data_IF_454444348481
#
_entry.id   IF_454444348481
#
_cell.length_a   1.000
_cell.length_b   1.000
_cell.length_c   1.000
_cell.angle_alpha   90.00
_cell.angle_beta   90.00
_cell.angle_gamma   90.00
#
_symmetry.space_group_name_H-M   'P 1'
#
loop_
_entity.id
_entity.type
_entity.pdbx_description
1 polymer ?
#
# COMPACT_ATOMS: atom_id res chain seq x y z
N UNK A 1 7.99 -0.64 -13.64
CA UNK A 1 8.72 0.13 -12.38
C UNK A 1 8.15 0.58 -11.62
N UNK A 2 6.79 1.48 -11.25
CA UNK A 2 6.32 1.72 -10.35
C UNK A 2 5.60 0.86 -9.32
N UNK A 3 5.40 -0.78 -9.53
CA UNK A 3 4.57 -1.43 -8.98
C UNK A 3 5.02 -1.40 -7.75
N UNK A 4 6.37 -1.67 -7.49
CA UNK A 4 6.98 -2.43 -6.25
C UNK A 4 6.68 -0.87 -5.44
N UNK A 5 6.21 0.53 -5.37
CA UNK A 5 6.29 1.21 -5.03
C UNK A 5 4.69 1.70 -4.92
N UNK A 6 3.61 1.42 -5.47
CA UNK A 6 2.34 1.99 -5.70
C UNK A 6 1.39 0.46 -4.65
N UNK A 7 1.93 -0.33 -5.50
CA UNK A 7 0.98 -1.61 -5.11
C UNK A 7 1.01 -2.69 -3.78
N UNK A 8 1.35 -1.48 -3.08
CA UNK A 8 2.10 -1.45 -1.38
C UNK A 8 0.55 -2.11 -0.29
N UNK A 9 0.66 -3.62 -0.83
CA UNK A 9 -0.59 -4.59 0.22
C UNK A 9 -1.44 -4.80 -1.61
N UNK A 10 -1.01 -4.65 -2.58
CA UNK A 10 -2.20 -4.95 -3.83
C UNK A 10 -3.03 -3.67 -4.65
N UNK A 11 -3.45 -3.90 -5.11
CA UNK A 11 -4.75 -2.69 -5.79
C UNK A 11 -5.22 -1.44 -4.42
N UNK A 12 -4.63 -0.35 -4.52
CA UNK A 12 -5.48 0.68 -3.82
C UNK A 12 -4.33 0.56 -2.47
N UNK A 13 -3.10 -0.12 -2.98
CA UNK A 13 -2.28 0.39 -1.84
C UNK A 13 -2.59 -0.16 -0.19
N UNK A 14 -3.40 -1.65 -0.16
CA UNK A 14 -4.61 -1.69 1.02
C UNK A 14 -3.64 -2.33 2.26
N UNK A 15 -2.27 -2.43 2.14
CA UNK A 15 -1.65 -2.63 3.21
C UNK A 15 -1.94 -1.42 4.52
N UNK A 16 -1.57 -0.32 3.58
CA UNK A 16 -2.17 1.24 4.05
C UNK A 16 -3.39 1.21 5.35
N UNK A 17 -4.31 0.69 4.26
CA UNK A 17 -5.74 0.93 4.47
C UNK A 17 -5.79 -0.12 6.18
N UNK A 18 -4.98 -1.54 6.16
CA UNK A 18 -5.24 -2.50 7.05
C UNK A 18 -4.39 -1.83 8.49
N UNK A 19 -3.84 -1.06 7.77
CA UNK A 19 -2.56 -0.35 9.21
C UNK A 19 -3.60 1.25 10.03
N UNK A 20 -4.01 1.86 8.88
CA UNK A 20 -5.14 2.76 8.93
C UNK A 20 -6.38 2.00 9.81
N UNK A 21 -6.73 1.07 9.75
CA UNK A 21 -8.00 0.82 10.80
C UNK A 21 -7.62 -0.22 12.11
N UNK A 22 -6.17 -0.55 12.18
CA UNK A 22 -5.60 -0.75 13.07
C UNK A 22 -5.69 0.80 14.00
N UNK A 23 -5.17 1.54 13.29
CA UNK A 23 -4.74 3.10 14.64
C UNK A 23 -5.96 3.71 14.57
N UNK A 24 -7.17 3.70 13.85
CA UNK A 24 -8.14 4.64 13.80
C UNK A 24 -9.47 4.24 14.07
N UNK A 25 -9.75 2.79 13.77
CA UNK A 25 -10.91 1.87 13.66
C UNK A 25 -11.17 1.66 15.36
N UNK A 26 -12.60 2.07 15.58
CA UNK A 26 -12.89 1.75 16.90
C UNK A 26 -14.02 0.34 16.58
N UNK A 27 -14.33 -0.33 15.53
CA UNK A 27 -15.58 -1.03 15.38
C UNK A 27 -15.05 -2.28 15.16
N UNK A 28 -15.06 -3.12 15.90
CA UNK A 28 -14.67 -5.11 16.07
C UNK A 28 -15.15 -5.69 14.45
N UNK A 29 -15.89 -5.23 13.27
CA UNK A 29 -16.08 -6.01 12.47
C UNK A 29 -14.85 -5.52 11.29
N UNK A 30 -14.51 -4.26 11.28
CA UNK A 30 -13.60 -3.58 10.51
C UNK A 30 -12.23 -4.32 11.17
N UNK A 31 -12.14 -4.42 12.44
CA UNK A 31 -10.61 -4.81 13.01
C UNK A 31 -10.59 -5.88 12.89
N UNK A 32 -11.17 -6.88 12.63
CA UNK A 32 -11.39 -8.71 12.54
C UNK A 32 -11.12 -8.87 11.09
N UNK A 33 -11.53 -8.11 10.35
CA UNK A 33 -11.64 -8.28 8.85
C UNK A 33 -9.94 -7.99 8.20
N UNK A 34 -9.55 -6.50 8.77
CA UNK A 34 -8.01 -6.51 8.84
C UNK A 34 -7.14 -7.19 9.45
N UNK A 35 -7.49 -7.69 10.53
CA UNK A 35 -6.86 -9.00 11.35
C UNK A 35 -6.45 -10.19 10.23
N UNK A 36 -7.36 -10.42 9.86
CA UNK A 36 -7.56 -11.77 8.82
C UNK A 36 -6.84 -11.39 7.70
N UNK A 37 -6.84 -10.41 6.96
CA UNK A 37 -6.13 -9.59 5.91
C UNK A 37 -4.87 -9.43 5.75
N UNK A 38 -4.75 -9.35 6.87
CA UNK A 38 -3.17 -9.08 7.02
C UNK A 38 -2.30 -9.64 6.96
N UNK A 39 -2.10 -11.13 6.82
CA UNK A 39 -0.64 -12.02 6.52
C UNK A 39 -0.86 -11.83 4.71
N UNK A 40 -1.98 -11.92 4.11
CA UNK A 40 -1.87 -11.90 2.30
C UNK A 40 -1.71 -10.31 2.34
N UNK A 41 -1.59 -9.81 2.94
CA UNK A 41 -1.35 -7.61 2.74
C UNK A 41 -0.51 -7.53 2.63
N UNK A 42 0.56 -8.26 3.48
CA UNK A 42 2.11 -7.99 3.63
C UNK A 42 2.32 -8.80 2.42
N UNK A 43 2.40 -9.61 1.92
CA UNK A 43 2.32 -10.56 0.86
C UNK A 43 1.65 -9.69 -0.60
N UNK A 44 1.21 -8.84 -0.68
CA UNK A 44 0.43 -8.02 -1.57
C UNK A 44 -0.51 -8.57 -2.16
N UNK A 45 -1.42 -9.58 -1.03
CA UNK A 45 -2.61 -10.39 -2.03
C UNK A 45 -3.75 -9.59 -1.18
N UNK A 46 -4.95 -9.11 -2.07
CA UNK A 46 -5.75 -7.65 -1.33
C UNK A 46 -7.45 -8.50 -1.48
N UNK A 47 -7.40 -9.47 -2.11
CA UNK A 47 -8.95 -9.68 -2.15
C UNK A 47 -9.58 -9.78 -0.50
N UNK A 48 -8.90 -10.79 0.68
CA UNK A 48 -9.51 -10.97 1.53
C UNK A 48 -9.97 -9.30 2.26
N UNK A 49 -8.98 -8.55 1.94
CA UNK A 49 -9.22 -6.89 2.60
C UNK A 49 -10.60 -6.12 1.53
N UNK A 50 -10.66 -6.53 0.74
CA UNK A 50 -11.65 -6.16 -0.82
C UNK A 50 -12.99 -7.00 -0.99
N UNK A 51 -13.21 -7.86 -0.21
CA UNK A 51 -14.19 -8.62 -0.33
C UNK A 51 -14.84 -8.81 0.98
N UNK A 52 -14.20 -8.73 1.87
CA UNK A 52 -13.95 -8.44 3.71
C UNK A 52 -14.85 -7.37 4.13
N UNK A 53 -14.44 -5.65 3.45
CA UNK A 53 -14.83 -4.95 3.77
C UNK A 53 -15.82 -4.53 1.91
N UNK A 54 -16.89 -3.38 1.68
CA UNK A 54 -17.55 -3.38 0.85
C UNK A 54 -16.62 -1.84 0.29
N UNK A 55 -15.40 -2.12 0.19
CA UNK A 55 -14.70 -1.24 -0.51
C UNK A 55 -15.19 -0.84 -1.79
N UNK A 56 -15.22 -1.54 -2.58
CA UNK A 56 -15.93 -1.06 -4.20
C UNK A 56 -17.09 -0.53 -4.09
N UNK A 57 -18.23 -1.02 -3.49
CA UNK A 57 -19.36 -0.60 -3.00
C UNK A 57 -19.72 0.49 -1.88
N UNK A 58 -18.89 1.40 -1.53
CA UNK A 58 -18.54 2.05 -0.92
C UNK A 58 -17.85 3.11 -1.29
N UNK A 59 -18.58 4.58 -2.04
CA UNK A 59 -18.44 5.38 -2.31
C UNK A 59 -17.14 6.22 -1.61
N UNK A 60 -17.40 6.41 -0.21
CA UNK A 60 -16.71 6.40 0.78
C UNK A 60 -15.15 6.24 0.79
N UNK A 61 -14.83 5.22 0.80
CA UNK A 61 -13.64 4.10 0.40
C UNK A 61 -13.24 3.82 -0.89
N UNK A 62 -14.25 4.32 -1.99
CA UNK A 62 -13.51 3.90 -3.47
C UNK A 62 -13.38 5.52 -3.63
N UNK A 63 -13.09 6.14 -3.10
CA UNK A 63 -12.11 7.56 -3.29
C UNK A 63 -10.66 7.31 -3.13
N UNK A 64 -10.45 7.32 -1.81
CA UNK A 64 -9.30 7.01 -1.54
C UNK A 64 -8.61 6.11 -1.72
N UNK A 65 -9.14 4.56 -2.36
CA UNK A 65 -9.08 3.44 -3.08
C UNK A 65 -8.35 3.89 -4.64
N UNK A 66 -9.14 4.51 -5.34
CA UNK A 66 -8.40 5.17 -6.66
C UNK A 66 -7.59 6.44 -6.29
N UNK A 67 -7.67 7.07 -5.43
CA UNK A 67 -6.89 8.22 -5.67
C UNK A 67 -5.17 8.03 -4.61
N UNK A 68 -5.04 6.91 -3.83
CA UNK A 68 -3.97 6.90 -3.46
C UNK A 68 -2.48 6.30 -4.09
N UNK A 69 -2.64 5.79 -5.46
CA UNK A 69 -2.08 5.12 -6.58
C UNK A 69 -1.22 5.82 -7.30
N UNK A 70 -2.32 7.13 -8.08
CA UNK A 70 -1.70 7.89 -8.42
C UNK A 70 -0.63 9.13 -7.79
N UNK A 71 -0.92 9.36 -6.26
CA UNK A 71 0.16 10.08 -5.62
C UNK A 71 0.66 9.35 -4.89
N UNK A 72 1.25 8.10 -4.95
CA UNK A 72 2.23 7.17 -4.61
C UNK A 72 3.12 6.96 -6.10
N UNK A 73 2.93 6.82 -6.96
CA UNK A 73 3.44 7.16 -8.29
C UNK A 73 3.86 8.68 -8.48
N UNK A 74 2.95 9.30 -8.13
CA UNK A 74 3.63 11.27 -8.38
C UNK A 74 5.00 11.07 -7.14
N UNK A 75 5.14 10.73 -6.05
CA UNK A 75 5.95 10.33 -5.53
C UNK A 75 7.32 9.72 -5.24
N UNK A 76 7.04 8.13 -5.97
CA UNK A 76 7.66 8.06 -6.55
C UNK A 76 8.61 8.35 -8.18
N UNK A 77 7.82 8.97 -8.90
CA UNK A 77 8.37 9.62 -9.99
C UNK A 77 9.62 10.77 -9.80
N UNK A 78 8.77 11.63 -8.63
CA UNK A 78 9.70 12.82 -7.95
C UNK A 78 11.12 11.90 -7.70
N UNK A 79 11.13 11.05 -6.59
CA UNK A 79 12.18 10.16 -6.18
C UNK A 79 12.98 9.87 -7.00
N UNK A 80 12.83 8.97 -7.97
CA UNK A 80 13.24 8.77 -9.19
C UNK A 80 14.41 9.94 -10.06
N UNK A 81 13.42 11.10 -10.41
CA UNK A 81 14.38 11.71 -11.27
C UNK A 81 14.90 12.61 -10.89
N UNK A 82 14.81 12.83 -9.50
CA UNK A 82 15.90 13.75 -8.22
C UNK A 82 17.24 12.81 -7.91
N UNK A 83 17.10 11.29 -8.64
CA UNK A 83 18.22 10.38 -8.29
C UNK A 83 18.12 9.61 -6.96
N UNK A 84 16.90 9.95 -6.38
CA UNK A 84 16.74 9.18 -4.75
C UNK A 84 17.22 7.79 -4.88
N UNK A 85 16.09 6.94 -5.98
CA UNK A 85 16.14 5.77 -6.42
C UNK A 85 16.73 5.51 -8.01
N UNK A 86 17.48 4.18 -7.99
CA UNK A 86 18.17 3.88 -9.46
C UNK A 86 16.95 3.33 -10.00
N UNK A 87 17.68 2.92 -11.43
CA UNK A 87 16.27 2.44 -11.89
C UNK A 87 15.92 0.41 -11.61
N UNK A 88 15.05 0.22 -11.52
CA UNK A 88 15.04 -1.45 -11.97
C UNK A 88 15.77 -2.00 -12.82
N UNK A 89 16.60 -2.94 -12.19
CA UNK A 89 17.76 -4.16 -12.97
C UNK A 89 16.98 -5.45 -12.83
N UNK A 90 16.04 -5.83 -11.80
CA UNK A 90 15.36 -7.20 -11.80
C UNK A 90 14.30 -7.07 -11.59
N UNK A 91 13.30 -8.25 -11.75
CA UNK A 91 11.89 -8.62 -11.41
C UNK A 91 11.39 -9.78 -10.39
N UNK A 92 11.60 -9.22 -9.46
CA UNK A 92 11.05 -10.08 -7.98
C UNK A 92 9.48 -10.33 -8.24
N UNK A 93 9.23 -11.30 -7.66
CA UNK A 93 7.99 -11.97 -7.49
C UNK A 93 6.83 -10.71 -6.87
N UNK A 94 6.14 -10.72 -7.46
CA UNK A 94 4.95 -9.71 -7.13
C UNK A 94 4.20 -9.89 -5.41
N UNK A 95 4.37 -10.94 -5.00
CA UNK A 95 3.92 -11.47 -3.64
C UNK A 95 5.00 -11.09 -2.74
N UNK A 96 6.50 -10.37 -3.12
CA UNK A 96 7.81 -10.00 -2.35
C UNK A 96 7.20 -9.33 -1.13
N UNK A 97 7.75 -9.25 0.59
CA UNK A 97 6.80 -8.82 1.41
C UNK A 97 6.57 -7.34 1.09
N UNK A 98 5.93 -6.27 1.36
CA UNK A 98 5.55 -4.68 1.32
C UNK A 98 7.09 -4.10 0.94
N UNK A 99 7.74 -3.45 0.31
CA UNK A 99 8.44 -2.64 -0.17
C UNK A 99 10.08 -3.46 -0.74
N UNK A 100 10.57 -4.77 0.05
CA UNK A 100 11.50 -5.85 -0.21
C UNK A 100 11.39 -6.44 -2.07
N UNK A 101 10.17 -6.01 -2.56
CA UNK A 101 10.36 -6.01 -4.16
C UNK A 101 11.02 -4.43 -4.77
N UNK A 102 10.80 -3.45 -4.06
CA UNK A 102 11.49 -2.30 -4.72
C UNK A 102 13.25 -2.08 -3.99
N UNK A 103 13.36 -3.17 -2.93
CA UNK A 103 14.78 -3.41 -3.02
C UNK A 103 15.62 -4.50 -3.73
N UNK A 104 14.94 -5.84 -3.99
CA UNK A 104 15.66 -6.01 -4.93
C UNK A 104 15.26 -6.10 -6.16
N UNK A 105 14.15 -5.18 -6.89
CA UNK A 105 14.31 -5.21 -8.44
C UNK A 105 15.15 -4.07 -8.68
N UNK A 106 16.15 -2.90 -7.50
CA UNK A 106 16.50 -2.03 -7.63
C UNK A 106 18.58 -2.46 -7.53
N UNK A 107 18.59 -3.81 -7.64
CA UNK A 107 19.99 -4.37 -6.88
C UNK A 107 20.32 -4.14 -5.54
N UNK A 108 19.51 -4.33 -4.58
CA UNK A 108 19.88 -3.95 -3.18
C UNK A 108 19.41 -2.42 -2.56
N UNK A 109 18.67 -1.52 -3.58
CA UNK A 109 19.07 -0.38 -2.84
C UNK A 109 18.10 -0.06 -1.71
N UNK A 110 19.04 0.44 -0.35
CA UNK A 110 17.95 1.10 0.54
C UNK A 110 17.12 1.79 0.28
N UNK A 111 17.63 2.99 -0.10
CA UNK A 111 16.57 3.97 -0.58
C UNK A 111 15.74 3.47 -1.34
N UNK A 112 15.81 2.95 -2.17
CA UNK A 112 14.36 2.22 -2.95
C UNK A 112 13.31 1.51 -2.27
N UNK A 113 13.91 0.80 -0.76
CA UNK A 113 13.40 0.25 0.02
C UNK A 113 12.40 1.28 0.81
N UNK A 114 13.29 2.04 1.32
CA UNK A 114 12.36 3.42 2.47
C UNK A 114 11.55 4.36 1.61
N UNK A 115 11.66 4.43 0.54
CA UNK A 115 10.60 5.16 -0.51
C UNK A 115 9.61 4.25 -0.95
N UNK A 116 9.44 3.16 -1.10
CA UNK A 116 8.64 2.27 -0.75
C UNK A 116 7.76 2.09 0.98
N UNK A 117 8.69 1.77 1.89
CA UNK A 117 7.74 2.18 3.25
C UNK A 117 7.19 3.66 3.36
N UNK A 118 7.73 4.73 3.15
CA UNK A 118 7.41 5.93 2.68
C UNK A 118 6.39 5.99 2.26
N UNK A 119 5.82 5.73 0.75
CA UNK A 119 5.01 5.21 0.77
C UNK A 119 3.76 4.73 1.19
N UNK A 120 4.27 3.34 1.87
CA UNK A 120 3.09 3.39 2.58
C UNK A 120 2.52 4.02 3.93
N UNK A 121 3.58 4.35 4.46
CA UNK A 121 2.96 5.78 5.53
C UNK A 121 1.84 6.56 4.97
N UNK A 122 2.50 7.40 3.24
CA UNK A 122 1.69 7.98 2.80
C UNK A 122 0.10 7.02 2.31
N UNK A 123 -0.06 6.35 2.11
CA UNK A 123 -1.44 5.31 1.83
C UNK A 123 -2.04 5.41 3.06
N UNK A 124 -1.20 5.00 4.45
CA UNK A 124 -1.56 5.07 5.58
C UNK A 124 -2.63 6.40 5.88
N UNK A 125 -1.80 7.28 5.64
CA UNK A 125 -2.41 8.81 6.30
C UNK A 125 -3.12 9.28 5.08
N UNK A 126 -3.43 9.01 3.99
CA UNK A 126 -4.64 8.92 3.28
C UNK A 126 -6.13 8.14 3.82
N UNK A 127 -6.10 6.74 3.83
CA UNK A 127 -6.71 5.67 4.25
C UNK A 127 -7.61 6.29 5.81
N UNK A 128 -6.18 7.02 6.76
CA UNK A 128 -6.57 7.55 7.88
C UNK A 128 -7.88 8.09 8.17
N UNK A 129 -8.43 9.42 7.40
CA UNK A 129 -9.20 10.02 7.62
C UNK A 129 -10.89 8.91 7.29
N UNK A 130 -10.99 7.94 6.42
CA UNK A 130 -11.63 7.35 5.88
C UNK A 130 -11.81 5.46 6.81
N UNK A 131 -10.91 5.50 7.19
CA UNK A 131 -10.75 3.75 7.84
C UNK A 131 -11.04 3.89 9.25
N UNK A 132 -11.23 5.47 10.14
CA UNK A 132 -11.88 5.68 11.20
C UNK A 132 -13.54 6.14 11.07
N UNK A 133 -14.49 4.69 10.81
CA UNK A 133 -15.54 4.90 10.33
C UNK A 133 -16.10 5.41 11.71
N UNK A 134 -16.43 6.30 11.92
CA UNK A 134 -17.89 6.76 12.91
C UNK A 134 -18.74 6.22 12.90
#
# INVERSE_FOLDING_TARGET
>A
MLDSYIFLGGSGATLGLIIAIFLASRRADYRQVAKLALPSGIFQINEPILFGLPIIMNPVMFIPFILVQPILAAITLVAYYLGIIPPITNIAPWTMPTGLGAFFNTNGSVAALLVALFNLAVATLIYLPFGGGG
#
